data_IF_927780216004
#
_entry.id   IF_927780216004
#
_cell.length_a   1.000
_cell.length_b   1.000
_cell.length_c   1.000
_cell.angle_alpha   90.00
_cell.angle_beta   90.00
_cell.angle_gamma   90.00
#
_symmetry.space_group_name_H-M   'P 1'
#
loop_
_entity.id
_entity.type
_entity.pdbx_description
1 polymer ?
#
# COMPACT_ATOMS: atom_id res chain seq x y z
N UNK A 1 -20.04 -21.68 1.74
CA UNK A 1 -18.78 -21.39 0.34
C UNK A 1 -19.34 -20.72 -0.74
N UNK A 2 -18.46 -20.38 -0.94
CA UNK A 2 -18.81 -18.99 -2.38
C UNK A 2 -18.65 -20.38 -3.47
N UNK A 3 -18.84 -20.17 -4.29
CA UNK A 3 -18.50 -20.92 -5.73
C UNK A 3 -17.16 -20.53 -6.03
N UNK A 4 -16.20 -21.49 -6.30
CA UNK A 4 -15.35 -21.16 -7.08
C UNK A 4 -15.51 -20.71 -8.61
N UNK A 5 -15.05 -19.53 -9.05
CA UNK A 5 -15.24 -19.57 -10.47
C UNK A 5 -13.51 -19.96 -11.00
N UNK A 6 -13.96 -21.01 -11.69
CA UNK A 6 -13.10 -21.86 -12.40
C UNK A 6 -12.17 -21.28 -13.63
N UNK A 7 -12.94 -19.81 -14.11
CA UNK A 7 -12.02 -19.02 -14.94
C UNK A 7 -11.08 -18.14 -14.45
N UNK A 8 -10.71 -18.07 -12.88
CA UNK A 8 -10.10 -17.14 -11.70
C UNK A 8 -9.54 -18.10 -10.87
N UNK A 9 -9.05 -19.40 -10.84
CA UNK A 9 -8.80 -19.99 -9.71
C UNK A 9 -7.71 -19.29 -9.13
N UNK A 10 -7.10 -18.36 -9.37
CA UNK A 10 -5.73 -17.18 -8.98
C UNK A 10 -6.56 -16.61 -7.84
N UNK A 11 -8.20 -16.57 -7.91
CA UNK A 11 -8.86 -15.76 -6.67
C UNK A 11 -9.35 -16.80 -6.00
N UNK A 12 -9.21 -18.19 -6.01
CA UNK A 12 -10.17 -19.03 -5.32
C UNK A 12 -10.03 -18.53 -3.96
N UNK A 13 -8.82 -17.91 -2.89
CA UNK A 13 -8.75 -17.53 -1.48
C UNK A 13 -8.94 -16.21 -0.97
N UNK A 14 -8.91 -15.67 -2.37
CA UNK A 14 -9.10 -14.00 -2.16
C UNK A 14 -10.95 -13.60 -1.68
N UNK A 15 -10.86 -13.22 -0.23
CA UNK A 15 -12.16 -12.78 0.72
C UNK A 15 -13.20 -12.09 -0.85
N UNK A 16 -13.94 -12.17 -0.42
CA UNK A 16 -15.20 -11.68 -1.44
C UNK A 16 -15.51 -10.16 -1.61
N UNK A 17 -14.93 -9.77 -0.15
CA UNK A 17 -15.69 -8.16 -0.09
C UNK A 17 -14.03 -7.40 -0.40
N UNK A 18 -13.37 -8.25 -0.85
CA UNK A 18 -11.69 -7.20 -1.09
C UNK A 18 -11.94 -6.43 -2.08
N UNK A 19 -11.89 -5.18 -1.79
CA UNK A 19 -12.15 -4.28 -3.20
C UNK A 19 -10.68 -4.59 -4.16
N UNK A 20 -11.27 -3.89 -5.42
CA UNK A 20 -10.34 -4.09 -6.72
C UNK A 20 -9.59 -2.76 -6.57
N UNK A 21 -8.42 -2.74 -7.40
CA UNK A 21 -7.75 -1.54 -7.36
C UNK A 21 -8.59 -0.73 -8.02
N UNK A 22 -9.05 -1.18 -8.96
CA UNK A 22 -10.36 0.17 -9.51
C UNK A 22 -11.41 0.72 -8.63
N UNK A 23 -11.88 0.17 -7.59
CA UNK A 23 -12.54 0.60 -6.39
C UNK A 23 -11.75 1.78 -6.02
N UNK A 24 -10.57 0.99 -5.44
CA UNK A 24 -9.59 2.17 -4.96
C UNK A 24 -9.33 3.26 -5.54
N UNK A 25 -9.04 3.19 -6.83
CA UNK A 25 -8.78 4.10 -7.85
C UNK A 25 -9.80 5.14 -7.38
N UNK A 26 -10.71 4.78 -7.64
CA UNK A 26 -12.07 5.79 -7.58
C UNK A 26 -12.18 6.21 -6.59
N UNK A 27 -12.43 5.43 -5.10
CA UNK A 27 -12.36 6.70 -3.87
C UNK A 27 -11.19 7.44 -3.55
N UNK A 28 -10.16 7.23 -4.19
CA UNK A 28 -9.00 8.16 -3.91
C UNK A 28 -9.21 9.73 -4.31
N UNK A 29 -10.03 9.17 -5.70
CA UNK A 29 -9.83 10.09 -6.98
C UNK A 29 -10.88 10.91 -6.51
N UNK A 30 -12.20 11.14 -5.99
CA UNK A 30 -13.02 11.80 -5.30
C UNK A 30 -12.67 12.11 -3.59
N UNK A 31 -11.34 12.18 -3.44
CA UNK A 31 -11.38 12.14 -2.03
C UNK A 31 -10.73 13.19 -1.54
N UNK A 32 -11.43 14.41 -1.07
CA UNK A 32 -11.33 15.65 -0.81
C UNK A 32 -10.20 15.77 0.74
N UNK A 33 -10.33 14.82 1.36
CA UNK A 33 -9.08 14.82 2.68
C UNK A 33 -7.52 14.95 2.21
N UNK A 34 -7.32 14.32 0.65
CA UNK A 34 -6.13 14.15 0.63
C UNK A 34 -6.20 15.44 -0.85
N UNK A 35 -4.46 15.74 -0.83
CA UNK A 35 -4.01 16.44 -1.72
C UNK A 35 -4.16 16.36 -3.33
N UNK A 36 -4.61 17.16 -3.88
CA UNK A 36 -4.85 16.77 -5.09
C UNK A 36 -3.38 16.10 -5.97
N UNK A 37 -1.81 16.59 -5.67
CA UNK A 37 -1.29 15.82 -6.24
C UNK A 37 -0.98 14.52 -5.00
N UNK A 38 -1.47 14.40 -4.02
CA UNK A 38 -1.46 13.23 -3.63
C UNK A 38 -2.33 12.06 -4.08
N UNK A 39 -2.98 12.48 -4.29
CA UNK A 39 -4.70 11.50 -4.75
C UNK A 39 -3.93 11.06 -6.21
N UNK A 40 -3.49 11.48 -7.39
CA UNK A 40 -2.68 11.29 -8.47
C UNK A 40 -1.58 10.77 -7.90
N UNK A 41 -0.61 10.88 -7.01
CA UNK A 41 0.49 9.84 -6.91
C UNK A 41 -0.01 8.35 -6.26
N UNK A 42 -1.14 8.30 -5.50
CA UNK A 42 -1.41 7.07 -4.68
C UNK A 42 -2.08 6.56 -5.88
N UNK A 43 -3.33 7.09 -6.97
CA UNK A 43 -3.83 6.26 -8.15
C UNK A 43 -2.95 6.25 -9.12
N UNK A 44 -1.95 6.66 -9.56
CA UNK A 44 -0.94 6.37 -10.46
C UNK A 44 -0.01 5.03 -9.94
N UNK A 45 -0.15 5.09 -8.60
CA UNK A 45 0.76 3.83 -7.81
C UNK A 45 -0.05 2.58 -8.41
N UNK A 46 -1.47 2.65 -7.56
CA UNK A 46 -1.84 1.47 -7.90
C UNK A 46 -2.06 1.10 -9.61
N UNK A 47 -2.02 2.11 -10.46
CA UNK A 47 -2.28 1.88 -11.77
C UNK A 47 -1.23 1.36 -12.85
N UNK A 48 0.26 1.60 -12.36
CA UNK A 48 1.81 1.04 -12.25
C UNK A 48 1.98 -0.52 -11.98
N UNK A 49 1.36 -0.50 -10.27
CA UNK A 49 1.22 -2.12 -9.98
C UNK A 49 0.58 -2.86 -10.71
N UNK A 50 -0.99 -2.62 -11.09
CA UNK A 50 -1.55 -3.15 -12.11
C UNK A 50 -1.22 -3.76 -13.25
N UNK A 51 -0.32 -2.54 -14.21
CA UNK A 51 0.50 -2.82 -15.46
C UNK A 51 1.08 -3.81 -15.02
N UNK A 52 2.11 -3.73 -14.33
CA UNK A 52 3.51 -4.60 -14.05
C UNK A 52 3.41 -5.97 -13.79
N UNK A 53 1.87 -6.06 -13.29
CA UNK A 53 1.86 -8.13 -12.75
C UNK A 53 0.81 -8.86 -14.45
N UNK A 54 0.75 -7.42 -15.25
CA UNK A 54 0.13 -7.40 -16.60
C UNK A 54 -1.24 -7.72 -16.33
N UNK A 55 -2.00 -7.02 -15.71
CA UNK A 55 -3.73 -7.16 -15.55
C UNK A 55 -4.24 -5.70 -15.47
N UNK A 56 -5.42 -5.32 -15.61
CA UNK A 56 -6.15 -4.22 -15.70
C UNK A 56 -6.29 -3.59 -14.47
N UNK A 57 -6.74 -2.71 -13.53
CA UNK A 57 -7.25 -2.26 -12.18
C UNK A 57 -8.22 -2.96 -11.73
N UNK A 58 -9.28 -3.60 -12.83
CA UNK A 58 -10.71 -4.24 -12.25
C UNK A 58 -10.08 -5.88 -11.80
N UNK A 59 -9.07 -6.14 -12.00
CA UNK A 59 -8.81 -7.50 -12.31
C UNK A 59 -7.91 -7.93 -10.85
N UNK A 60 -6.97 -6.90 -10.42
CA UNK A 60 -6.37 -6.80 -9.20
C UNK A 60 -7.15 -6.54 -7.86
N UNK A 61 -7.25 -7.58 -7.48
CA UNK A 61 -7.92 -7.49 -5.92
C UNK A 61 -6.98 -6.63 -5.12
N UNK A 62 -7.07 -5.87 -3.88
CA UNK A 62 -6.84 -5.57 -2.94
C UNK A 62 -6.38 -6.69 -1.73
N UNK A 63 -5.40 -6.82 -1.66
CA UNK A 63 -5.27 -8.26 -1.03
C UNK A 63 -3.66 -8.87 -0.88
N UNK A 64 -3.26 -8.19 0.10
CA UNK A 64 -1.31 -8.20 0.20
C UNK A 64 -1.10 -9.73 -0.26
N UNK A 65 -1.82 -10.79 0.19
CA UNK A 65 -1.40 -12.21 0.17
C UNK A 65 -1.25 -13.13 -1.47
N UNK A 66 -2.16 -12.48 -1.72
CA UNK A 66 -2.54 -12.06 -3.68
C UNK A 66 -1.24 -11.53 -3.98
N UNK A 67 -1.42 -10.63 -3.75
CA UNK A 67 -0.24 -9.17 -4.24
C UNK A 67 0.96 -9.78 -3.77
N UNK A 68 1.35 -10.21 -3.37
CA UNK A 68 3.00 -10.31 -2.59
C UNK A 68 3.69 -11.04 -4.17
N UNK A 69 3.34 -12.57 -3.80
CA UNK A 69 4.08 -13.36 -4.93
C UNK A 69 4.03 -13.11 -6.32
N UNK A 70 2.77 -11.81 -6.66
CA UNK A 70 2.79 -11.52 -8.06
C UNK A 70 3.99 -10.11 -8.16
N UNK A 71 4.01 -9.52 -7.57
CA UNK A 71 5.09 -8.58 -7.21
C UNK A 71 6.69 -8.56 -6.84
N UNK A 72 6.81 -9.85 -6.20
CA UNK A 72 8.18 -10.45 -6.63
C UNK A 72 8.80 -10.63 -7.66
N UNK A 73 7.72 -11.29 -8.29
CA UNK A 73 7.81 -12.21 -9.72
C UNK A 73 7.98 -10.54 -10.91
N UNK A 74 7.57 -9.72 -10.43
CA UNK A 74 8.23 -8.31 -11.26
C UNK A 74 10.08 -8.08 -11.44
N UNK A 75 9.96 -8.09 -12.35
CA UNK A 75 11.42 -7.25 -12.93
C UNK A 75 11.61 -6.22 -13.48
N UNK A 76 11.72 -5.12 -12.67
CA UNK A 76 11.21 -3.83 -13.01
C UNK A 76 12.49 -3.16 -14.47
N UNK A 77 13.31 -4.22 -14.66
CA UNK A 77 14.63 -3.48 -15.96
C UNK A 77 13.68 -4.01 -17.15
N UNK A 78 12.96 -5.11 -17.15
CA UNK A 78 12.29 -5.92 -18.17
C UNK A 78 11.08 -5.37 -18.63
N UNK A 79 10.38 -4.29 -17.81
CA UNK A 79 9.26 -3.53 -17.92
C UNK A 79 9.83 -2.13 -18.12
N UNK A 80 11.23 -2.02 -18.36
CA UNK A 80 11.99 -0.56 -18.77
C UNK A 80 12.26 0.55 -17.74
N UNK A 81 11.90 0.32 -16.30
CA UNK A 81 11.63 1.49 -15.25
C UNK A 81 12.77 0.95 -14.12
N UNK A 82 12.86 2.25 -13.57
CA UNK A 82 14.28 2.15 -12.46
C UNK A 82 13.57 1.81 -11.24
N UNK A 83 14.60 0.62 -10.99
CA UNK A 83 14.02 -0.07 -9.59
C UNK A 83 13.57 1.48 -8.61
N UNK A 84 14.10 2.33 -8.58
CA UNK A 84 13.59 3.46 -7.54
C UNK A 84 12.09 3.48 -8.06
N UNK A 85 11.71 3.57 -9.42
CA UNK A 85 10.29 4.18 -9.85
C UNK A 85 9.66 2.83 -9.40
N UNK A 86 9.92 1.41 -9.16
CA UNK A 86 8.98 0.85 -9.18
C UNK A 86 8.72 0.57 -7.10
N UNK A 87 9.98 0.90 -6.55
CA UNK A 87 9.85 0.95 -5.48
C UNK A 87 8.62 2.41 -4.88
N UNK A 88 8.69 3.40 -5.60
CA UNK A 88 7.55 4.62 -5.44
C UNK A 88 6.32 3.84 -5.86
N UNK A 89 6.23 3.07 -6.76
CA UNK A 89 4.80 2.91 -7.47
C UNK A 89 4.11 1.51 -6.50
N UNK A 90 5.01 0.81 -5.83
CA UNK A 90 5.00 -0.20 -4.71
C UNK A 90 4.50 0.77 -3.09
N UNK A 91 5.18 1.63 -2.75
CA UNK A 91 4.88 2.49 -1.93
C UNK A 91 3.42 3.21 -2.12
N UNK A 92 3.08 4.04 -2.89
CA UNK A 92 1.50 4.26 -3.22
C UNK A 92 1.04 3.51 -3.75
N UNK A 93 0.97 2.56 -4.09
CA UNK A 93 -0.24 1.49 -4.29
C UNK A 93 -0.34 1.14 -2.62
N UNK A 94 0.63 0.82 -1.82
CA UNK A 94 0.73 0.54 -0.41
C UNK A 94 0.05 1.70 0.37
N UNK A 95 0.04 3.03 -0.13
CA UNK A 95 -0.33 4.01 0.80
C UNK A 95 -1.40 3.96 0.66
N UNK A 96 -2.21 4.19 -0.58
CA UNK A 96 -3.44 4.10 -1.07
C UNK A 96 -4.44 2.56 -0.33
N UNK A 97 -4.20 1.68 -0.13
CA UNK A 97 -4.72 0.77 0.11
C UNK A 97 -4.64 0.93 2.11
N UNK A 98 -3.77 1.61 2.74
CA UNK A 98 -3.64 1.84 3.86
C UNK A 98 -4.30 3.25 4.32
N UNK A 99 -4.75 4.31 3.41
CA UNK A 99 -5.52 5.03 3.66
C UNK A 99 -6.88 4.36 4.11
N UNK A 100 -7.55 3.72 2.98
CA UNK A 100 -8.29 3.02 3.05
C UNK A 100 -8.90 1.90 4.33
N UNK A 101 -7.50 2.03 5.31
CA UNK A 101 -7.85 0.79 6.03
C UNK A 101 -7.83 -0.60 6.09
N UNK A 102 -7.37 -0.98 4.50
CA UNK A 102 -7.51 -2.66 4.03
C UNK A 102 -6.10 -3.17 4.52
N UNK A 103 -4.79 -2.44 4.45
CA UNK A 103 -4.00 -2.49 5.14
C UNK A 103 -2.91 -1.71 5.99
N UNK A 104 -2.34 -2.45 7.27
CA UNK A 104 -1.89 -1.62 8.29
C UNK A 104 -0.87 -0.61 7.84
N UNK A 105 -1.17 1.00 7.94
CA UNK A 105 0.39 1.73 7.74
C UNK A 105 1.26 1.22 8.65
N UNK A 106 2.27 1.23 7.65
CA UNK A 106 3.49 1.19 8.80
C UNK A 106 4.45 2.50 9.21
N UNK A 107 4.29 2.26 10.65
CA UNK A 107 5.15 3.48 11.58
C UNK A 107 6.26 3.33 10.97
N UNK A 108 6.67 4.83 10.90
CA UNK A 108 7.97 5.10 10.93
C UNK A 108 8.51 6.76 11.38
N UNK A 109 8.00 7.32 11.71
CA UNK A 109 7.88 7.96 12.54
C UNK A 109 7.81 8.15 14.32
N UNK A 110 8.79 8.73 14.90
CA UNK A 110 8.62 8.92 16.54
C UNK A 110 7.38 9.55 16.53
N UNK A 111 6.36 10.34 15.51
CA UNK A 111 5.02 10.91 15.55
C UNK A 111 3.94 9.84 15.59
N UNK A 112 4.55 8.79 15.18
CA UNK A 112 4.00 7.33 14.88
C UNK A 112 3.88 6.35 16.17
N UNK A 113 4.39 7.16 17.23
CA UNK A 113 4.31 6.34 18.60
C UNK A 113 3.25 6.24 18.92
N UNK A 114 2.29 5.32 19.64
CA UNK A 114 1.31 5.36 20.59
C UNK A 114 1.61 6.55 22.04
N UNK A 115 0.86 6.71 22.53
CA UNK A 115 0.78 7.84 23.40
C UNK A 115 1.77 7.35 24.62
N UNK A 116 1.73 6.05 24.83
CA UNK A 116 2.79 5.56 26.03
C UNK A 116 3.96 5.64 26.07
N UNK A 117 4.18 4.91 24.44
CA UNK A 117 5.61 4.62 23.86
C UNK A 117 6.04 6.34 23.59
N UNK A 118 5.87 6.87 23.08
CA UNK A 118 5.58 8.54 23.02
C UNK A 118 6.38 9.39 24.41
N UNK A 119 5.76 8.84 25.51
CA UNK A 119 6.02 9.22 26.83
C UNK A 119 6.85 8.98 27.14
N UNK A 120 7.34 7.74 27.26
CA UNK A 120 8.31 6.93 27.62
C UNK A 120 9.71 7.08 26.40
N UNK A 121 9.46 7.29 25.73
CA UNK A 121 10.94 7.87 24.49
C UNK A 121 11.07 9.40 24.45
N UNK A 122 10.41 10.55 25.31
CA UNK A 122 10.90 11.85 25.50
C UNK A 122 11.45 11.78 26.86
N UNK A 123 11.07 10.37 27.76
CA UNK A 123 11.37 10.09 28.94
C UNK A 123 13.24 9.82 28.43
N UNK A 124 13.35 8.85 27.96
CA UNK A 124 14.66 8.52 27.69
C UNK A 124 15.82 9.60 26.88
N UNK A 125 15.26 10.70 25.99
CA UNK A 125 15.80 12.06 25.65
C UNK A 125 15.96 12.89 26.35
N UNK A 126 15.06 12.82 27.40
CA UNK A 126 15.82 13.92 28.49
C UNK A 126 16.88 13.54 29.62
N UNK A 127 16.80 11.89 29.89
CA UNK A 127 17.74 11.72 30.58
C UNK A 127 18.84 11.87 30.10
N UNK A 128 19.02 11.31 28.38
CA UNK A 128 20.24 11.34 28.15
C UNK A 128 20.84 12.86 27.62
N UNK A 129 19.82 14.23 27.87
CA UNK A 129 20.41 15.52 28.32
C UNK A 129 21.10 15.90 29.24
N UNK A 130 20.56 15.13 30.43
CA UNK A 130 20.81 15.61 31.47
C UNK A 130 22.11 14.89 31.98
N UNK A 131 22.66 14.10 31.41
CA UNK A 131 23.83 13.08 31.39
C UNK A 131 24.95 13.58 30.58
N UNK A 132 24.47 14.59 30.42
CA UNK A 132 25.74 15.32 29.23
C UNK A 132 25.94 16.96 29.87
N UNK A 133 25.51 17.28 30.88
CA UNK A 133 25.60 18.17 31.89
C UNK A 133 26.27 17.68 32.72
#
# INVERSE_FOLDING_TARGET
MKPLDPTRPDLAFVPAETPMFARIIQLIETDDNLAAHRRRDLASGLRRVAHAIGRPPEEVPADPKWLQPRLAKVAPAALGITAKSWQNAVSDARMAMAHLGIVRRRNRHVDDLSPDWAALWRGVLDYEKASLL
#
